data_IF_268612833542
#
_entry.id   IF_268612833542
#
_cell.length_a   1.000
_cell.length_b   1.000
_cell.length_c   1.000
_cell.angle_alpha   90.00
_cell.angle_beta   90.00
_cell.angle_gamma   90.00
#
_symmetry.space_group_name_H-M   'P 1'
#
loop_
_entity.id
_entity.type
_entity.pdbx_description
1 polymer ?
#
# COMPACT_ATOMS: atom_id res chain seq x y z
N UNK A 1 -0.39 3.47 -18.25
CA UNK A 1 0.21 4.77 -17.40
C UNK A 1 -1.15 5.25 -17.37
N UNK A 2 -1.52 5.50 -15.66
CA UNK A 2 -2.76 6.33 -15.17
C UNK A 2 -2.92 7.65 -15.61
N UNK A 3 -3.91 8.42 -16.71
CA UNK A 3 -4.25 9.68 -17.42
C UNK A 3 -3.60 10.79 -16.28
N UNK A 4 -3.81 10.62 -15.19
CA UNK A 4 -3.15 11.56 -14.17
C UNK A 4 -2.10 12.01 -13.96
N UNK A 5 -1.05 11.04 -14.20
CA UNK A 5 0.57 11.34 -13.71
C UNK A 5 0.62 12.00 -15.44
N UNK A 6 0.27 11.53 -15.96
CA UNK A 6 0.81 12.31 -17.57
C UNK A 6 0.50 13.43 -17.84
N UNK A 7 -0.78 13.90 -17.34
CA UNK A 7 -1.07 15.24 -17.17
C UNK A 7 -0.50 16.37 -16.65
N UNK A 8 -0.32 15.62 -15.22
CA UNK A 8 0.70 16.62 -14.40
C UNK A 8 2.22 17.50 -14.65
N UNK A 9 2.83 16.46 -15.14
CA UNK A 9 3.93 15.74 -16.04
C UNK A 9 4.16 17.46 -17.13
N UNK A 10 3.05 16.90 -18.40
CA UNK A 10 3.52 17.81 -19.13
C UNK A 10 2.86 19.50 -18.81
N UNK A 11 2.05 19.42 -17.29
CA UNK A 11 2.27 21.18 -17.03
C UNK A 11 3.17 22.00 -16.35
N UNK A 12 3.57 20.64 -15.45
CA UNK A 12 4.92 21.32 -14.45
C UNK A 12 6.52 21.37 -14.61
N UNK A 13 6.51 20.32 -15.81
CA UNK A 13 8.11 19.92 -15.67
C UNK A 13 8.74 18.78 -14.05
N UNK A 14 7.79 18.47 -12.96
CA UNK A 14 8.10 17.82 -12.35
C UNK A 14 7.35 16.68 -12.62
N UNK A 15 8.23 15.40 -12.36
CA UNK A 15 7.33 13.72 -12.59
C UNK A 15 6.55 14.00 -11.11
N UNK A 16 5.25 13.42 -11.95
CA UNK A 16 4.16 13.21 -10.92
C UNK A 16 4.38 11.48 -10.73
N UNK A 17 4.15 11.42 -9.59
CA UNK A 17 3.66 10.04 -9.31
C UNK A 17 2.53 10.13 -8.32
N UNK A 18 2.34 8.44 -8.27
CA UNK A 18 0.73 8.38 -7.30
C UNK A 18 0.89 7.11 -6.55
N UNK A 19 0.21 6.71 -5.68
CA UNK A 19 0.19 5.70 -4.75
C UNK A 19 0.38 4.34 -5.81
N UNK A 20 -0.88 4.36 -6.40
CA UNK A 20 -1.06 3.36 -7.14
C UNK A 20 0.66 2.58 -8.35
N UNK A 21 1.18 4.00 -8.84
CA UNK A 21 2.31 3.60 -9.95
C UNK A 21 3.22 3.70 -8.31
N UNK A 22 3.38 3.92 -7.40
CA UNK A 22 4.55 3.91 -6.50
C UNK A 22 4.40 2.35 -5.96
N UNK A 23 3.61 1.71 -5.53
CA UNK A 23 3.21 0.34 -5.27
C UNK A 23 3.08 -0.68 -6.41
N UNK A 24 3.25 -0.22 -7.26
CA UNK A 24 3.06 -1.11 -8.48
C UNK A 24 4.82 -1.33 -8.70
N UNK A 25 5.82 -0.23 -9.11
CA UNK A 25 6.73 -0.75 -8.80
C UNK A 25 7.86 -1.01 -7.62
N UNK A 26 6.91 -0.82 -6.36
CA UNK A 26 7.02 -1.64 -5.19
C UNK A 26 7.09 -3.27 -5.77
N UNK A 27 6.26 -3.63 -5.99
CA UNK A 27 5.54 -5.16 -6.03
C UNK A 27 6.47 -5.62 -7.09
N UNK A 28 6.99 -4.96 -8.46
CA UNK A 28 7.44 -5.41 -9.12
C UNK A 28 9.29 -6.12 -8.28
N UNK A 29 9.89 -4.66 -7.84
CA UNK A 29 10.76 -5.09 -6.83
C UNK A 29 11.20 -6.20 -6.06
N UNK A 30 10.14 -6.33 -5.24
CA UNK A 30 9.92 -7.51 -4.68
C UNK A 30 9.26 -8.78 -4.91
N UNK A 31 9.29 -8.76 -5.92
CA UNK A 31 8.79 -9.78 -6.67
C UNK A 31 7.12 -10.50 -6.06
N UNK A 32 7.04 -9.90 -5.78
CA UNK A 32 4.85 -9.90 -5.26
C UNK A 32 4.58 -10.50 -6.63
N UNK A 33 3.51 -11.67 -5.99
CA UNK A 33 2.54 -12.32 -6.72
C UNK A 33 1.39 -12.74 -6.22
N UNK A 34 1.54 -12.70 -4.61
CA UNK A 34 0.18 -12.53 -4.01
C UNK A 34 0.06 -11.63 -3.05
N UNK A 35 -0.76 -10.75 -3.03
CA UNK A 35 -1.21 -9.52 -2.03
C UNK A 35 -2.15 -9.01 -1.46
N UNK A 36 -1.82 -8.85 -0.01
CA UNK A 36 -2.53 -8.86 0.80
C UNK A 36 -3.59 -7.31 0.94
N UNK A 37 -4.73 -7.09 1.14
CA UNK A 37 -5.19 -5.80 0.42
C UNK A 37 -6.46 -5.16 1.88
N UNK A 38 -5.70 -4.40 2.36
CA UNK A 38 -6.51 -3.97 3.55
C UNK A 38 -6.80 -2.24 3.09
N UNK A 39 -8.13 -2.20 3.17
CA UNK A 39 -8.59 -0.71 2.46
C UNK A 39 -10.04 -0.25 3.69
N UNK A 40 -10.33 1.40 3.58
CA UNK A 40 -11.40 1.47 4.13
C UNK A 40 -12.76 2.00 3.06
N UNK A 41 -12.64 1.08 1.89
CA UNK A 41 -13.32 1.21 0.88
C UNK A 41 -14.19 0.34 0.74
N UNK A 42 -15.38 1.62 0.05
CA UNK A 42 -16.64 0.49 -0.38
C UNK A 42 -16.20 -0.89 -1.48
N UNK A 43 -17.24 -1.45 -1.63
CA UNK A 43 -17.00 -2.76 -2.18
C UNK A 43 -16.97 -2.46 -3.92
N UNK A 44 -17.31 -2.04 -4.53
CA UNK A 44 -17.47 -1.23 -5.79
C UNK A 44 -15.96 -0.32 -6.43
N UNK A 45 -15.24 0.17 -5.30
CA UNK A 45 -13.80 0.23 -5.44
C UNK A 45 -12.89 -0.65 -4.74
N UNK A 46 -13.10 -1.19 -4.12
CA UNK A 46 -12.63 -2.53 -3.86
C UNK A 46 -12.33 -3.06 -5.20
N UNK A 47 -13.31 -3.82 -5.52
CA UNK A 47 -13.39 -4.93 -6.17
C UNK A 47 -12.84 -4.07 -8.13
N UNK A 48 -12.68 -2.56 -8.12
CA UNK A 48 -11.82 -2.41 -9.01
C UNK A 48 -10.47 -2.08 -9.25
N UNK A 49 -10.10 -1.88 -7.31
CA UNK A 49 -8.41 -2.04 -7.75
C UNK A 49 -8.15 -3.76 -7.51
N UNK A 50 -8.96 -4.73 -7.09
CA UNK A 50 -8.82 -6.03 -7.30
C UNK A 50 -8.34 -6.67 -8.40
N UNK A 51 -9.18 -5.88 -9.25
CA UNK A 51 -9.32 -6.31 -10.80
C UNK A 51 -7.86 -5.75 -11.58
N UNK A 52 -7.77 -4.31 -11.19
CA UNK A 52 -6.65 -3.54 -11.85
C UNK A 52 -5.50 -4.09 -11.26
N UNK A 53 -5.43 -4.88 -10.24
CA UNK A 53 -4.13 -5.94 -9.17
C UNK A 53 -3.41 -6.63 -10.32
N UNK A 54 -4.80 -7.52 -10.85
CA UNK A 54 -5.18 -8.61 -11.81
C UNK A 54 -4.50 -8.35 -12.78
N UNK A 55 -4.61 -7.68 -13.57
CA UNK A 55 -4.18 -7.37 -14.71
C UNK A 55 -3.02 -6.78 -15.01
N UNK A 56 -2.12 -6.57 -13.91
CA UNK A 56 -0.85 -6.43 -14.13
C UNK A 56 0.07 -7.90 -13.35
N UNK A 57 -0.75 -8.88 -13.15
CA UNK A 57 -0.02 -10.09 -13.27
C UNK A 57 0.00 -10.20 -11.79
N UNK A 58 -0.39 -9.74 -10.20
CA UNK A 58 -1.08 -9.15 -9.15
C UNK A 58 -1.82 -10.47 -8.78
N UNK A 59 -2.03 -11.09 -7.84
CA UNK A 59 -3.41 -11.93 -7.14
C UNK A 59 -3.74 -11.18 -6.18
N UNK A 60 -4.80 -11.10 -6.11
CA UNK A 60 -5.49 -10.42 -4.54
C UNK A 60 -6.63 -11.70 -4.80
N UNK A 61 -6.66 -12.81 -4.24
CA UNK A 61 -7.80 -13.87 -4.38
C UNK A 61 -8.64 -13.77 -3.41
N UNK A 62 -9.52 -14.79 -2.82
CA UNK A 62 -10.32 -14.92 -2.18
C UNK A 62 -9.36 -15.18 -0.42
N UNK A 63 -9.91 -14.43 0.46
CA UNK A 63 -9.44 -13.90 1.83
C UNK A 63 -8.57 -13.05 2.13
N UNK A 64 -7.75 -12.81 1.02
CA UNK A 64 -6.68 -11.86 0.58
C UNK A 64 -7.01 -10.30 0.74
N UNK A 65 -8.47 -9.85 0.58
CA UNK A 65 -8.52 -8.46 0.85
C UNK A 65 -9.31 -8.40 2.00
N UNK A 66 -9.41 -7.27 2.75
CA UNK A 66 -10.56 -6.86 3.69
C UNK A 66 -10.85 -5.36 3.35
N UNK A 67 -12.09 -5.23 3.41
CA UNK A 67 -12.60 -3.40 3.55
C UNK A 67 -13.58 -3.34 4.31
N UNK A 68 -13.33 -1.92 4.59
CA UNK A 68 -14.59 -1.52 6.15
C UNK A 68 -15.58 -0.80 5.23
N UNK A 69 -16.20 -0.59 4.35
CA UNK A 69 -17.26 -0.01 3.13
C UNK A 69 -17.35 1.06 4.14
N UNK A 70 -16.46 1.94 4.51
CA UNK A 70 -16.27 2.94 5.02
C UNK A 70 -16.89 4.31 3.84
N UNK A 71 -17.84 4.73 4.18
CA UNK A 71 -18.10 5.99 3.19
C UNK A 71 -17.94 7.31 3.42
N UNK A 72 -17.63 7.18 5.07
CA UNK A 72 -17.48 9.29 5.35
C UNK A 72 -15.91 9.36 5.48
N UNK A 73 -15.23 10.11 5.57
CA UNK A 73 -13.63 9.92 5.37
C UNK A 73 -13.51 10.62 6.69
N UNK A 74 -14.08 11.46 7.33
CA UNK A 74 -14.19 11.39 8.74
C UNK A 74 -14.26 10.37 10.10
N UNK A 75 -14.61 9.49 9.69
CA UNK A 75 -15.13 8.51 10.48
C UNK A 75 -13.75 7.35 10.28
N UNK A 76 -12.72 7.42 8.55
CA UNK A 76 -11.31 6.49 8.60
C UNK A 76 -10.54 7.17 10.29
N UNK A 77 -10.03 7.62 10.08
CA UNK A 77 -9.24 8.49 11.10
C UNK A 77 -9.41 8.01 12.92
N UNK A 78 -10.56 7.42 12.93
CA UNK A 78 -11.85 6.48 14.37
C UNK A 78 -10.71 5.34 14.35
N UNK A 79 -10.77 4.61 12.98
CA UNK A 79 -10.45 3.53 12.89
C UNK A 79 -9.52 2.84 14.27
N UNK A 80 -9.53 2.31 15.08
CA UNK A 80 -8.59 1.65 16.08
C UNK A 80 -7.36 0.80 15.36
N UNK A 81 -6.08 0.85 16.12
CA UNK A 81 -5.56 -0.21 15.85
C UNK A 81 -5.64 -1.18 16.07
N UNK A 82 -6.51 -1.81 17.01
CA UNK A 82 -7.16 -3.16 17.27
C UNK A 82 -7.81 -3.87 16.00
N UNK A 83 -8.49 -3.00 15.02
CA UNK A 83 -9.35 -3.23 14.16
C UNK A 83 -8.39 -3.63 12.79
N UNK A 84 -7.60 -2.47 12.86
CA UNK A 84 -6.46 -2.70 11.62
C UNK A 84 -5.38 -4.05 12.00
N UNK A 85 -4.91 -4.48 13.19
CA UNK A 85 -4.17 -5.58 13.53
C UNK A 85 -5.13 -6.91 13.07
N UNK A 86 -6.71 -6.66 13.32
CA UNK A 86 -7.18 -8.09 12.93
C UNK A 86 -7.23 -8.05 11.21
N UNK A 87 -7.39 -7.19 10.64
CA UNK A 87 -7.46 -7.04 9.36
C UNK A 87 -6.75 -7.69 8.49
N UNK A 88 -5.12 -6.58 9.19
CA UNK A 88 -3.93 -7.55 8.80
C UNK A 88 -3.97 -8.66 8.86
N UNK A 89 -4.02 -9.31 10.20
CA UNK A 89 -4.16 -10.59 10.41
C UNK A 89 -5.12 -11.58 9.71
N UNK A 90 -5.85 -11.34 9.48
CA UNK A 90 -6.97 -12.13 8.39
C UNK A 90 -6.58 -12.37 6.81
N UNK A 91 -6.02 -11.07 5.95
CA UNK A 91 -5.21 -11.02 4.79
C UNK A 91 -4.13 -12.02 4.66
N UNK A 92 -3.05 -11.99 6.09
CA UNK A 92 -1.69 -12.42 6.24
C UNK A 92 -2.56 -14.12 5.78
N UNK A 93 -3.08 -14.91 6.80
CA UNK A 93 -3.72 -15.85 6.57
C UNK A 93 -3.85 -16.47 5.08
N UNK A 94 -4.20 -15.86 4.03
CA UNK A 94 -4.38 -16.30 3.11
C UNK A 94 -3.21 -16.93 2.14
N UNK A 95 -1.59 -16.20 3.32
CA UNK A 95 -0.83 -17.13 2.13
C UNK A 95 -0.51 -16.29 1.06
N UNK A 96 -0.63 -14.74 1.79
CA UNK A 96 0.54 -13.64 0.84
C UNK A 96 1.76 -13.37 0.72
N UNK A 97 2.18 -12.72 -0.59
CA UNK A 97 4.18 -12.38 -0.18
C UNK A 97 4.00 -10.77 0.48
N UNK A 98 2.98 -10.13 0.37
CA UNK A 98 3.67 -8.85 1.34
C UNK A 98 1.57 -8.49 1.31
N UNK A 99 1.64 -7.45 2.50
CA UNK A 99 0.71 -6.46 2.69
C UNK A 99 0.38 -5.49 2.16
N UNK A 100 -0.68 -4.49 1.73
CA UNK A 100 -0.55 -3.12 1.72
C UNK A 100 -1.97 -2.56 1.98
N UNK A 101 -1.77 -1.58 2.93
CA UNK A 101 -2.58 -0.60 3.25
C UNK A 101 -2.82 0.98 2.01
N UNK A 102 -4.42 0.18 2.04
CA UNK A 102 -4.78 1.99 1.33
C UNK A 102 -5.59 3.03 2.04
N UNK A 103 -5.22 4.11 2.41
CA UNK A 103 -5.73 5.38 2.63
C UNK A 103 -4.93 6.08 3.32
N UNK A 104 -4.73 7.55 2.78
CA UNK A 104 -3.80 8.60 3.93
C UNK A 104 -4.27 8.76 5.12
N UNK A 105 -6.03 8.20 5.21
CA UNK A 105 -6.16 8.73 6.62
C UNK A 105 -5.83 7.61 7.63
N UNK A 106 -5.80 6.57 7.37
CA UNK A 106 -5.44 4.88 8.37
C UNK A 106 -4.28 5.59 9.28
N UNK A 107 -4.23 5.38 10.42
CA UNK A 107 -2.62 5.59 11.12
C UNK A 107 -2.07 3.94 11.05
N UNK A 108 -1.93 3.45 9.47
CA UNK A 108 -1.38 2.47 9.44
C UNK A 108 0.12 2.41 9.23
N UNK A 109 0.79 3.82 8.75
CA UNK A 109 2.15 3.65 8.36
C UNK A 109 3.18 3.59 9.63
N UNK A 110 2.11 4.12 11.02
CA UNK A 110 3.02 3.75 12.25
C UNK A 110 2.94 1.79 12.90
N UNK A 111 2.23 1.51 12.44
CA UNK A 111 2.31 -0.12 12.25
C UNK A 111 2.65 -1.12 11.40
N UNK A 112 3.23 -0.47 10.91
CA UNK A 112 3.73 -1.35 9.40
C UNK A 112 4.80 -1.92 10.26
N UNK A 113 6.20 -1.59 11.19
CA UNK A 113 6.95 -2.75 11.68
C UNK A 113 6.66 -3.30 12.80
N UNK A 114 5.74 -3.06 13.29
CA UNK A 114 4.52 -3.96 14.07
C UNK A 114 4.06 -5.60 13.31
N UNK A 115 3.55 -4.86 12.83
CA UNK A 115 3.26 -5.88 11.51
C UNK A 115 4.50 -7.03 10.39
N UNK A 116 4.66 -6.16 10.47
CA UNK A 116 6.43 -7.03 9.53
C UNK A 116 7.17 -7.77 10.91
N UNK A 117 7.38 -7.37 11.85
CA UNK A 117 7.78 -8.02 12.46
C UNK A 117 7.06 -9.49 13.61
N UNK A 118 5.70 -9.37 13.51
CA UNK A 118 4.84 -10.02 13.78
C UNK A 118 4.42 -10.91 12.94
N UNK A 119 4.15 -10.94 11.23
CA UNK A 119 3.89 -11.85 10.84
C UNK A 119 4.86 -12.21 9.61
N UNK A 120 6.39 -11.58 9.68
CA UNK A 120 7.63 -11.98 9.16
C UNK A 120 6.99 -11.83 7.40
N UNK A 121 6.31 -10.80 7.32
CA UNK A 121 6.02 -10.41 5.47
C UNK A 121 5.77 -8.69 5.30
N UNK A 122 6.15 -8.03 4.28
CA UNK A 122 6.69 -6.74 4.41
C UNK A 122 5.21 -5.82 4.37
N UNK A 123 4.72 -5.06 4.69
CA UNK A 123 3.80 -4.32 4.59
C UNK A 123 4.18 -2.93 3.60
N UNK A 124 3.36 -2.63 2.68
CA UNK A 124 3.19 -0.97 2.51
C UNK A 124 2.10 -0.55 2.38
N UNK A 125 2.30 0.08 3.08
CA UNK A 125 1.62 1.97 3.72
C UNK A 125 1.46 2.83 2.09
N UNK A 126 0.32 3.06 1.86
CA UNK A 126 0.43 4.00 0.42
C UNK A 126 1.14 5.05 0.66
N UNK A 127 1.51 5.75 1.74
CA UNK A 127 1.88 7.04 2.55
C UNK A 127 3.47 6.82 1.90
N UNK A 128 3.81 5.30 2.65
CA UNK A 128 5.47 5.29 2.81
C UNK A 128 5.40 4.77 1.48
N UNK A 129 4.68 4.45 0.59
CA UNK A 129 5.73 4.20 -0.79
C UNK A 129 5.26 5.26 -1.60
N UNK A 130 4.84 6.26 -1.59
CA UNK A 130 5.08 7.49 -2.39
C UNK A 130 6.17 8.08 -1.60
N UNK A 131 6.76 8.20 -0.32
CA UNK A 131 7.78 8.59 0.00
C UNK A 131 9.20 8.07 -0.61
N UNK A 132 8.75 6.62 -1.07
CA UNK A 132 10.19 6.35 -1.48
C UNK A 132 10.36 6.43 -2.70
N UNK A 133 8.84 6.44 -3.57
CA UNK A 133 8.78 7.16 -4.76
C UNK A 133 9.89 8.39 -5.33
N UNK A 134 9.33 9.05 -4.10
CA UNK A 134 9.82 10.70 -4.37
C UNK A 134 11.12 10.78 -4.09
N UNK A 135 11.79 10.31 -2.91
CA UNK A 135 13.14 9.80 -2.50
C UNK A 135 13.94 9.40 -3.73
N UNK A 136 13.58 8.15 -4.22
CA UNK A 136 14.49 7.61 -5.85
C UNK A 136 14.34 8.75 -6.53
N UNK A 137 13.33 9.55 -7.13
CA UNK A 137 13.38 10.68 -7.75
C UNK A 137 14.46 12.24 -7.65
N UNK A 138 14.20 11.88 -6.28
CA UNK A 138 15.23 13.47 -5.75
C UNK A 138 16.79 12.85 -5.69
N UNK A 139 16.67 11.15 -5.78
CA UNK A 139 18.63 10.73 -5.27
C UNK A 139 18.33 11.16 -3.31
N UNK A 140 17.77 10.99 -2.89
CA UNK A 140 17.68 10.87 -1.62
C UNK A 140 18.08 9.64 -0.45
N UNK A 141 19.04 9.32 -0.12
CA UNK A 141 18.99 8.05 0.44
C UNK A 141 18.23 8.02 1.67
N UNK A 142 17.54 7.05 2.14
CA UNK A 142 16.56 6.80 3.27
C UNK A 142 16.87 5.74 3.76
N UNK A 143 17.81 4.78 3.43
CA UNK A 143 18.32 3.78 4.01
C UNK A 143 18.55 3.38 5.34
N UNK A 144 18.95 4.30 6.27
CA UNK A 144 18.86 4.63 7.62
C UNK A 144 17.89 4.49 8.27
N UNK A 145 16.27 5.05 7.58
CA UNK A 145 15.33 5.17 7.87
C UNK A 145 15.17 4.07 9.09
N UNK A 146 15.30 4.61 10.51
CA UNK A 146 14.35 2.70 11.42
C UNK A 146 13.01 3.52 11.80
N UNK A 147 12.19 2.50 12.16
CA UNK A 147 10.82 2.70 12.59
C UNK A 147 9.55 2.81 11.58
N UNK A 148 10.51 2.45 10.03
CA UNK A 148 9.56 2.87 8.86
C UNK A 148 9.30 1.40 8.14
N UNK A 149 9.50 0.79 8.75
CA UNK A 149 9.48 -1.13 8.03
C UNK A 149 10.21 -0.95 6.86
N UNK A 150 10.00 -2.25 6.61
CA UNK A 150 11.35 -3.15 5.61
C UNK A 150 11.32 -2.19 4.15
N UNK A 151 10.46 -1.11 3.62
CA UNK A 151 10.29 -0.67 2.29
C UNK A 151 11.71 0.19 2.44
N UNK A 152 12.43 0.60 2.82
CA UNK A 152 13.75 1.64 2.70
C UNK A 152 14.92 0.69 3.43
N UNK A 153 14.70 -0.27 3.56
CA UNK A 153 15.81 -1.08 3.75
C UNK A 153 16.34 -2.15 2.53
N UNK A 154 15.62 -1.91 1.64
CA UNK A 154 16.00 -2.82 0.76
C UNK A 154 15.89 -1.61 -0.87
N UNK A 155 16.88 -0.82 -0.31
CA UNK A 155 16.87 0.37 -1.34
C UNK A 155 18.16 -0.37 -2.49
#
# INVERSE_FOLDING_TARGET
>A
MSNCARRSKSRTGIKATTSVLALKKLLEIWRVKRLGLVTPYVDDVQAAIVKNYKAIGVEIGEGMERHLSVQKNNDIAAIGEDLLDGLVKEVVIANVDAVATFCTNLTAAQRVEVWEKKHVIPVFDTIMTVLWDMSRQSSVDMSELEGWGLIFKKS
#
